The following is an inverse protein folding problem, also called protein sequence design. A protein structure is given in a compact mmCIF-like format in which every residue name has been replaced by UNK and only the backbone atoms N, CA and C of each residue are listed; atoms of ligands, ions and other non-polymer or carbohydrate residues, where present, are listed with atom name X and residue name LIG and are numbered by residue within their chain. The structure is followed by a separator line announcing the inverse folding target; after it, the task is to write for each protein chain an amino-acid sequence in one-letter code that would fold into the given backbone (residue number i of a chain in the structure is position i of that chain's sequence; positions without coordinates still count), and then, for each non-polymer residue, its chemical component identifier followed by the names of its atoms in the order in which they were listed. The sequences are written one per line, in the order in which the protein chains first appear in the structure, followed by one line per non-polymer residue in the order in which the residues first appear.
data_IF_877421947194
#
_entry.id   IF_877421947194
#
_cell.length_a   1.000
_cell.length_b   1.000
_cell.length_c   1.000
_cell.angle_alpha   90.00
_cell.angle_beta   90.00
_cell.angle_gamma   90.00
#
_symmetry.space_group_name_H-M   'P 1'
#
loop_
_entity.id
_entity.type
_entity.pdbx_description
1 polymer ?
#
# COMPACT_ATOMS: atom_id res chain seq x y z
N UNK A 1 12.32 6.61 -10.61
CA UNK A 1 11.49 6.58 -12.35
C UNK A 1 13.08 7.46 -12.96
N UNK A 2 13.36 6.43 -13.85
CA UNK A 2 14.54 7.01 -14.92
C UNK A 2 14.27 7.25 -16.19
N UNK A 3 13.74 8.23 -16.92
CA UNK A 3 13.18 8.46 -18.03
C UNK A 3 14.21 8.01 -19.30
N UNK A 4 15.71 7.81 -18.96
CA UNK A 4 16.44 7.47 -19.72
C UNK A 4 16.16 5.96 -19.81
N UNK A 5 15.30 5.31 -19.20
CA UNK A 5 15.41 3.92 -19.62
C UNK A 5 13.96 3.91 -20.82
N UNK A 6 13.26 2.34 -20.78
CA UNK A 6 12.17 2.29 -22.05
C UNK A 6 11.14 2.80 -20.71
N UNK A 7 9.63 2.82 -21.42
CA UNK A 7 8.45 3.22 -20.99
C UNK A 7 7.53 2.01 -21.21
N UNK A 8 7.13 1.24 -20.28
CA UNK A 8 6.51 -0.05 -20.27
C UNK A 8 4.86 0.27 -20.49
N UNK A 9 4.23 0.48 -21.17
CA UNK A 9 2.69 0.67 -21.69
C UNK A 9 1.55 -0.81 -21.85
N UNK A 10 1.06 -0.64 -20.34
CA UNK A 10 0.69 -2.31 -19.97
C UNK A 10 -1.04 -2.39 -21.50
N UNK A 11 -1.28 -1.44 -21.15
CA UNK A 11 -2.47 -1.63 -22.41
C UNK A 11 -2.50 -1.89 -23.55
N UNK A 12 -1.41 -0.82 -24.18
CA UNK A 12 -1.28 -0.78 -25.72
C UNK A 12 -0.37 -1.76 -25.72
N UNK A 13 0.31 -2.85 -24.56
CA UNK A 13 1.51 -4.16 -24.70
C UNK A 13 2.80 -3.20 -25.52
N UNK A 14 2.96 -1.88 -25.37
CA UNK A 14 4.72 -1.57 -25.99
C UNK A 14 5.44 -1.24 -25.01
N UNK A 15 6.67 -1.23 -25.44
CA UNK A 15 7.97 -0.78 -24.41
C UNK A 15 8.52 0.73 -25.50
N UNK A 16 8.03 1.65 -24.97
CA UNK A 16 8.77 2.90 -25.91
C UNK A 16 10.06 2.96 -25.38
N UNK A 17 11.31 2.58 -26.23
CA UNK A 17 12.73 2.92 -25.88
C UNK A 17 12.95 4.17 -26.87
N UNK A 18 14.00 4.54 -26.24
CA UNK A 18 14.76 5.49 -26.60
C UNK A 18 15.22 4.88 -28.10
N UNK A 19 14.93 6.60 -29.20
CA UNK A 19 15.35 6.19 -30.56
C UNK A 19 16.74 7.16 -31.09
N UNK A 20 18.02 6.25 -31.22
CA UNK A 20 18.59 6.80 -31.89
C UNK A 20 18.92 6.38 -32.91
N UNK A 21 19.51 6.74 -34.25
CA UNK A 21 19.87 6.42 -35.47
C UNK A 21 20.63 7.73 -36.14
N UNK A 22 22.26 7.32 -36.43
CA UNK A 22 22.82 8.26 -36.64
C UNK A 22 23.14 7.96 -38.30
N UNK A 23 23.08 9.00 -39.18
CA UNK A 23 23.52 8.98 -40.83
C UNK A 23 24.47 9.87 -41.03
N UNK A 24 25.17 8.93 -41.60
CA UNK A 24 25.98 10.13 -42.53
C UNK A 24 26.13 9.78 -43.96
N UNK A 25 25.65 10.57 -45.08
CA UNK A 25 25.50 10.61 -46.30
C UNK A 25 26.72 11.07 -47.20
N UNK A 26 26.95 10.76 -48.05
CA UNK A 26 28.50 11.25 -48.53
C UNK A 26 27.66 10.99 -50.04
N UNK A 27 28.12 11.76 -51.18
CA UNK A 27 27.67 12.04 -52.73
C UNK A 27 29.36 12.01 -52.85
N UNK A 28 29.33 10.71 -54.21
CA UNK A 28 30.67 11.59 -54.96
C UNK A 28 30.04 12.35 -56.39
N UNK A 29 31.28 13.26 -56.62
CA UNK A 29 31.04 14.60 -57.61
C UNK A 29 30.90 13.91 -58.74
N UNK A 30 31.29 14.89 -59.85
CA UNK A 30 30.46 14.08 -61.47
C UNK A 30 30.89 12.58 -61.90
N UNK A 31 32.27 12.41 -61.27
CA UNK A 31 32.49 10.86 -61.73
C UNK A 31 31.61 9.85 -61.70
N UNK A 32 30.62 9.90 -61.20
CA UNK A 32 29.69 8.47 -61.26
C UNK A 32 29.48 7.94 -60.05
N UNK A 33 30.28 7.91 -59.02
CA UNK A 33 29.69 7.33 -57.88
C UNK A 33 28.48 7.25 -57.13
N UNK A 34 28.21 6.27 -56.76
CA UNK A 34 26.53 6.63 -56.24
C UNK A 34 27.06 6.61 -55.17
N UNK A 35 25.68 7.77 -54.72
CA UNK A 35 26.03 8.11 -52.97
C UNK A 35 25.62 6.70 -52.77
N UNK A 36 26.44 7.19 -51.20
CA UNK A 36 26.32 6.18 -50.08
C UNK A 36 25.37 6.79 -48.91
N UNK A 37 24.75 5.80 -48.11
CA UNK A 37 24.60 6.62 -46.90
C UNK A 37 24.87 5.45 -45.33
N UNK A 38 25.55 5.68 -44.60
CA UNK A 38 25.74 5.14 -43.28
C UNK A 38 24.76 4.94 -42.54
N UNK A 39 23.69 4.37 -42.07
CA UNK A 39 23.03 4.37 -40.95
C UNK A 39 23.18 3.28 -39.57
N UNK A 40 23.92 3.89 -38.69
CA UNK A 40 23.68 3.49 -37.33
C UNK A 40 22.85 3.30 -36.70
N UNK A 41 22.31 2.24 -36.29
CA UNK A 41 21.06 1.78 -35.63
C UNK A 41 21.14 1.95 -33.82
N UNK A 42 20.82 2.05 -33.04
CA UNK A 42 21.11 2.24 -31.93
C UNK A 42 20.12 1.73 -31.01
N UNK A 43 18.55 1.14 -31.56
CA UNK A 43 17.52 1.38 -31.13
C UNK A 43 17.84 -0.45 -30.81
N UNK A 44 16.85 -1.53 -29.92
CA UNK A 44 16.24 -2.28 -30.02
C UNK A 44 15.32 -2.65 -30.52
N UNK A 45 15.50 -3.97 -31.13
CA UNK A 45 14.74 -4.61 -31.88
C UNK A 45 13.29 -4.73 -31.71
N UNK A 46 12.79 -5.02 -30.81
CA UNK A 46 11.11 -5.66 -30.04
C UNK A 46 10.06 -4.45 -30.60
N UNK A 47 10.79 -3.63 -31.25
CA UNK A 47 9.81 -2.24 -32.52
C UNK A 47 9.84 -2.78 -33.78
N UNK A 48 10.52 -3.60 -34.24
CA UNK A 48 11.67 -3.74 -35.55
C UNK A 48 10.84 -3.15 -36.46
N UNK A 49 9.36 -3.05 -36.99
CA UNK A 49 8.71 -2.60 -37.77
C UNK A 49 8.51 -1.24 -37.88
N UNK A 50 8.79 -0.47 -36.91
CA UNK A 50 8.97 0.93 -36.91
C UNK A 50 10.44 1.69 -36.53
N UNK A 51 10.96 0.65 -35.98
CA UNK A 51 12.05 1.03 -35.74
C UNK A 51 13.17 0.82 -36.71
N UNK A 52 13.31 -0.01 -37.73
CA UNK A 52 13.74 -0.04 -39.06
C UNK A 52 13.43 0.79 -40.09
N UNK A 53 11.98 1.08 -39.99
CA UNK A 53 11.16 1.85 -41.11
C UNK A 53 12.14 2.68 -41.44
N UNK A 54 13.08 3.61 -41.18
CA UNK A 54 13.88 4.79 -41.97
C UNK A 54 14.69 3.71 -42.61
N UNK A 55 14.97 2.45 -42.26
CA UNK A 55 16.76 2.13 -42.87
C UNK A 55 16.09 1.30 -44.06
N UNK A 56 14.76 0.30 -44.33
CA UNK A 56 14.09 0.00 -45.25
C UNK A 56 13.81 1.02 -46.47
N UNK A 57 13.14 2.06 -45.97
CA UNK A 57 12.86 3.48 -46.52
C UNK A 57 14.10 4.18 -47.48
N UNK A 58 15.33 3.97 -47.01
CA UNK A 58 15.95 4.39 -47.19
C UNK A 58 17.10 3.36 -48.49
N UNK A 59 16.57 2.55 -48.12
CA UNK A 59 17.09 1.31 -48.80
C UNK A 59 16.25 1.58 -50.27
N UNK A 60 14.48 1.44 -50.08
CA UNK A 60 13.86 0.96 -51.05
C UNK A 60 13.94 2.94 -52.18
N UNK A 61 14.37 3.89 -51.03
CA UNK A 61 14.52 5.27 -52.25
C UNK A 61 15.95 4.99 -53.07
N UNK A 62 17.22 3.81 -52.48
CA UNK A 62 17.90 3.53 -53.62
C UNK A 62 17.71 2.42 -54.54
N UNK A 63 16.68 1.28 -54.68
CA UNK A 63 16.12 0.75 -55.48
C UNK A 63 15.04 1.01 -56.72
N UNK A 64 13.78 1.63 -56.02
CA UNK A 64 12.75 1.81 -56.69
C UNK A 64 12.25 3.37 -57.45
N UNK A 65 13.63 4.39 -56.86
CA UNK A 65 12.49 5.60 -57.85
C UNK A 65 13.32 5.51 -59.06
N UNK A 66 11.98 5.96 -59.92
CA UNK A 66 12.07 5.77 -61.34
C UNK A 66 12.31 7.16 -61.64
N UNK A 67 13.13 8.06 -60.41
CA UNK A 67 13.42 9.54 -61.24
C UNK A 67 14.98 9.51 -60.92
N UNK A 68 15.95 9.36 -61.71
CA UNK A 68 17.27 9.45 -61.13
C UNK A 68 18.01 10.45 -61.02
N UNK A 69 16.71 11.29 -60.78
CA UNK A 69 17.37 12.97 -60.47
C UNK A 69 17.07 12.61 -58.99
N UNK A 70 16.21 12.42 -58.47
CA UNK A 70 15.75 12.88 -57.07
C UNK A 70 16.07 11.65 -55.17
N UNK A 71 16.07 10.51 -56.07
CA UNK A 71 16.20 9.13 -55.46
C UNK A 71 17.98 9.21 -54.55
N UNK A 72 18.65 10.21 -55.05
CA UNK A 72 20.15 9.82 -54.96
C UNK A 72 20.52 11.20 -54.56
N UNK A 73 19.82 12.50 -54.46
CA UNK A 73 20.02 13.41 -53.54
C UNK A 73 19.51 13.42 -52.02
N UNK A 74 20.76 14.17 -51.76
CA UNK A 74 20.85 14.15 -49.90
C UNK A 74 20.04 14.38 -49.42
N UNK A 75 18.91 15.66 -49.79
CA UNK A 75 17.97 16.46 -49.23
C UNK A 75 16.53 15.40 -49.59
N UNK A 76 16.45 14.34 -50.41
CA UNK A 76 15.56 12.82 -50.29
C UNK A 76 15.69 12.33 -49.50
N UNK A 77 17.03 12.00 -49.05
CA UNK A 77 17.31 10.69 -48.76
C UNK A 77 16.95 10.92 -46.30
N UNK A 78 17.22 12.75 -46.52
CA UNK A 78 17.27 13.22 -45.45
C UNK A 78 15.94 13.68 -45.30
N UNK A 79 15.04 14.24 -46.40
CA UNK A 79 13.17 13.63 -45.78
C UNK A 79 13.16 12.28 -45.37
N UNK A 80 13.20 11.14 -46.00
CA UNK A 80 12.77 10.13 -45.40
C UNK A 80 13.06 9.96 -44.34
N UNK A 81 14.11 10.14 -43.39
CA UNK A 81 14.50 10.09 -42.57
C UNK A 81 13.75 10.95 -41.57
N UNK A 82 13.66 12.16 -41.83
CA UNK A 82 12.54 12.89 -40.82
C UNK A 82 11.27 12.67 -41.07
N UNK A 83 10.35 12.18 -42.22
CA UNK A 83 9.28 11.78 -42.39
C UNK A 83 9.17 10.25 -40.94
N UNK A 84 10.08 9.47 -41.35
CA UNK A 84 10.17 8.11 -40.39
C UNK A 84 10.65 8.44 -39.38
N UNK A 85 11.40 9.50 -38.65
CA UNK A 85 11.51 9.99 -37.18
C UNK A 85 9.85 10.75 -37.02
N UNK A 86 9.08 11.89 -38.08
CA UNK A 86 8.04 11.71 -37.32
C UNK A 86 6.69 10.94 -37.37
N UNK A 87 7.17 9.79 -38.47
CA UNK A 87 6.10 8.38 -37.57
C UNK A 87 6.25 7.93 -36.41
N UNK A 88 7.31 7.64 -35.61
CA UNK A 88 7.57 7.00 -34.62
C UNK A 88 7.34 7.35 -33.72
N UNK A 89 7.60 9.38 -33.18
CA UNK A 89 6.88 10.00 -32.76
C UNK A 89 5.76 10.01 -32.26
N UNK A 90 4.68 10.34 -33.56
CA UNK A 90 3.47 9.50 -33.12
C UNK A 90 2.78 8.60 -32.69
N UNK A 91 3.38 7.61 -33.79
CA UNK A 91 2.91 6.22 -32.88
C UNK A 91 3.78 5.99 -31.63
N UNK A 92 4.78 6.95 -30.87
CA UNK A 92 5.00 6.16 -29.57
C UNK A 92 3.80 7.43 -28.62
N UNK A 93 3.81 8.77 -28.97
CA UNK A 93 2.47 9.74 -28.24
C UNK A 93 1.14 9.03 -28.35
N UNK A 94 0.82 8.14 -29.71
CA UNK A 94 -0.87 7.62 -29.55
C UNK A 94 -0.44 6.48 -28.91
N UNK A 95 0.54 5.37 -28.51
CA UNK A 95 0.46 4.55 -27.60
C UNK A 95 0.36 5.01 -25.99
N UNK A 96 1.20 6.00 -25.79
CA UNK A 96 0.47 6.54 -24.84
C UNK A 96 -0.64 7.00 -24.56
N UNK A 97 -1.19 7.66 -25.11
CA UNK A 97 -3.00 8.33 -25.33
C UNK A 97 -3.76 7.03 -25.28
N UNK A 98 -3.61 5.79 -25.83
CA UNK A 98 -4.34 5.00 -25.52
C UNK A 98 -3.98 4.15 -23.92
N UNK A 99 -2.76 4.06 -23.42
CA UNK A 99 -2.35 3.55 -22.46
C UNK A 99 -3.19 4.78 -21.34
N UNK A 100 -3.19 6.13 -21.29
CA UNK A 100 -4.15 7.10 -20.86
C UNK A 100 -5.70 6.78 -20.72
N UNK A 101 -6.14 6.48 -21.65
CA UNK A 101 -7.46 6.24 -22.23
C UNK A 101 -7.75 5.04 -21.67
N UNK A 102 -6.98 3.90 -21.41
CA UNK A 102 -7.42 2.86 -20.37
C UNK A 102 -7.50 3.00 -18.89
N UNK A 103 -6.47 3.97 -18.37
CA UNK A 103 -6.34 4.04 -17.35
C UNK A 103 -7.75 5.14 -16.41
N UNK A 104 -8.17 6.09 -17.28
CA UNK A 104 -9.46 6.65 -17.36
C UNK A 104 -10.77 6.09 -17.33
N UNK A 105 -10.92 4.87 -18.82
CA UNK A 105 -12.07 4.05 -18.31
C UNK A 105 -11.98 3.08 -17.06
N UNK A 106 -10.60 2.76 -16.88
CA UNK A 106 -10.40 2.14 -15.45
C UNK A 106 -10.94 2.31 -14.28
N UNK A 107 -10.40 3.85 -14.26
CA UNK A 107 -10.90 4.44 -13.13
C UNK A 107 -12.32 5.01 -13.22
N UNK A 108 -12.84 5.16 -14.32
CA UNK A 108 -14.27 5.45 -14.13
C UNK A 108 -15.55 4.70 -13.95
N UNK A 109 -14.84 3.49 -14.72
CA UNK A 109 -15.58 2.11 -14.48
C UNK A 109 -15.26 1.29 -13.14
N UNK A 110 -14.64 1.77 -11.69
CA UNK A 110 -14.19 1.39 -10.64
C UNK A 110 -15.02 1.04 -9.94
N UNK A 111 -15.87 0.23 -9.71
CA UNK A 111 -17.37 -0.56 -8.57
C UNK A 111 -16.26 -0.16 -7.31
N UNK A 112 -16.86 0.68 -5.87
CA UNK A 112 -15.99 0.54 -4.83
C UNK A 112 -16.26 -0.43 -4.21
N UNK A 113 -16.90 -1.31 -4.27
CA UNK A 113 -17.26 -2.17 -3.53
C UNK A 113 -16.35 -3.80 -3.37
N UNK A 114 -15.31 -3.28 -4.06
CA UNK A 114 -14.23 -4.38 -4.26
C UNK A 114 -12.36 -3.88 -3.55
N UNK A 115 -12.31 -3.27 -2.39
CA UNK A 115 -11.32 -2.44 -2.11
C UNK A 115 -10.30 -2.85 -1.96
N UNK A 116 -9.91 -4.07 -1.48
CA UNK A 116 -8.59 -4.38 -1.77
C UNK A 116 -7.95 -4.67 -2.70
N UNK A 117 -8.32 -5.44 -3.75
CA UNK A 117 -7.44 -5.17 -5.12
C UNK A 117 -7.13 -3.96 -5.64
N UNK A 118 -8.72 -2.55 -5.85
CA UNK A 118 -8.56 -1.76 -6.40
C UNK A 118 -7.19 -0.44 -5.58
N UNK A 119 -6.76 -0.76 -3.93
CA UNK A 119 -5.65 0.00 -4.09
C UNK A 119 -4.82 -0.10 -4.29
N UNK A 120 -4.37 -1.64 -4.84
CA UNK A 120 -3.17 -2.06 -5.31
C UNK A 120 -3.08 -1.48 -6.69
N UNK A 121 -4.33 -1.52 -7.79
CA UNK A 121 -4.29 -0.85 -8.75
C UNK A 121 -4.28 0.82 -9.29
N UNK A 122 -4.24 1.24 -8.19
CA UNK A 122 -4.14 2.48 -7.79
C UNK A 122 -2.91 2.72 -7.92
N UNK A 123 -2.21 2.10 -6.79
CA UNK A 123 -0.70 2.13 -6.71
C UNK A 123 0.12 2.35 -8.08
N UNK A 124 -0.38 1.25 -8.39
CA UNK A 124 0.14 0.38 -9.87
C UNK A 124 0.29 1.80 -10.83
N UNK A 125 -1.19 2.11 -11.15
CA UNK A 125 -1.80 3.27 -12.10
C UNK A 125 -1.19 4.35 -11.38
N UNK A 126 -1.00 4.83 -10.24
CA UNK A 126 -0.09 5.73 -9.96
C UNK A 126 1.29 6.00 -10.45
N UNK A 127 2.23 5.10 -10.23
CA UNK A 127 3.44 4.96 -10.36
C UNK A 127 3.76 5.09 -11.65
N UNK A 128 2.49 4.10 -12.55
CA UNK A 128 2.60 4.38 -13.89
C UNK A 128 2.66 6.04 -14.92
N UNK A 129 1.21 6.71 -13.86
CA UNK A 129 0.66 7.96 -14.38
C UNK A 129 2.33 8.93 -14.05
N UNK A 130 2.66 8.66 -12.97
CA UNK A 130 4.41 9.91 -13.23
C UNK A 130 5.23 8.92 -14.18
N UNK A 131 5.30 7.74 -13.93
CA UNK A 131 6.54 7.49 -15.30
C UNK A 131 5.72 7.86 -16.41
N UNK A 132 4.74 8.23 -17.01
CA UNK A 132 4.47 8.73 -18.25
C UNK A 132 4.42 9.93 -18.35
N UNK A 133 4.10 10.84 -16.89
CA UNK A 133 4.47 11.63 -17.00
C UNK A 133 6.01 12.48 -16.89
N UNK A 134 7.25 11.72 -16.30
CA UNK A 134 8.02 12.00 -16.61
C UNK A 134 8.72 12.03 -17.81
N UNK A 135 8.56 10.93 -18.40
CA UNK A 135 8.62 10.15 -19.92
C UNK A 135 8.34 11.69 -21.18
N UNK A 136 6.70 12.03 -21.39
CA UNK A 136 6.88 13.15 -21.83
C UNK A 136 7.18 14.31 -21.71
N UNK A 137 7.97 15.26 -20.53
CA UNK A 137 9.08 16.08 -20.04
C UNK A 137 10.35 15.37 -20.79
N UNK A 138 10.71 14.47 -20.88
CA UNK A 138 11.68 14.15 -21.43
C UNK A 138 11.13 14.02 -23.05
N UNK A 139 10.24 14.02 -24.01
CA UNK A 139 10.45 13.70 -24.94
C UNK A 139 10.20 15.68 -25.50
N UNK A 140 9.85 16.47 -24.94
CA UNK A 140 9.41 17.67 -25.05
C UNK A 140 11.11 18.29 -25.63
N UNK A 141 12.11 17.90 -25.34
CA UNK A 141 13.33 18.37 -24.52
C UNK A 141 13.98 17.34 -26.36
N UNK A 142 13.68 16.24 -26.88
CA UNK A 142 13.78 15.86 -27.83
C UNK A 142 12.89 15.87 -29.17
N UNK A 143 11.92 16.56 -29.01
CA UNK A 143 11.12 16.93 -30.06
C UNK A 143 11.72 18.34 -30.55
N UNK A 144 12.01 19.51 -29.56
CA UNK A 144 13.00 20.74 -29.62
C UNK A 144 14.37 20.35 -30.12
N UNK A 145 15.30 19.16 -29.82
CA UNK A 145 16.38 18.68 -30.63
C UNK A 145 16.16 18.27 -31.90
N UNK A 146 14.99 17.62 -32.20
CA UNK A 146 14.22 17.48 -33.52
C UNK A 146 14.27 18.74 -33.89
N UNK A 147 13.70 19.88 -33.83
CA UNK A 147 13.30 20.96 -34.27
C UNK A 147 14.68 21.60 -34.69
N UNK A 148 15.84 21.79 -33.92
CA UNK A 148 16.86 22.35 -33.99
C UNK A 148 17.71 21.42 -35.19
N UNK A 149 17.45 20.31 -35.18
CA UNK A 149 18.16 19.23 -36.24
C UNK A 149 17.68 19.71 -37.49
N UNK A 150 15.94 19.84 -37.67
CA UNK A 150 15.34 20.30 -39.20
C UNK A 150 15.88 21.90 -39.50
N UNK A 151 16.12 23.00 -38.48
CA UNK A 151 16.42 24.15 -39.08
C UNK A 151 17.95 23.97 -39.32
N UNK A 152 18.75 23.00 -38.66
CA UNK A 152 20.28 22.78 -39.25
C UNK A 152 20.11 22.50 -40.94
N UNK A 153 19.11 21.71 -41.16
CA UNK A 153 18.88 20.77 -42.11
C UNK A 153 18.71 21.76 -43.44
N UNK A 154 17.44 22.94 -42.82
CA UNK A 154 17.61 23.74 -44.04
C UNK A 154 18.23 24.69 -44.34
N UNK A 155 18.69 24.93 -42.96
CA UNK A 155 20.05 26.45 -43.21
C UNK A 155 20.72 25.71 -44.70
N UNK A 156 21.60 24.42 -43.89
CA UNK A 156 22.57 23.58 -45.26
C UNK A 156 22.25 23.59 -46.54
N UNK A 157 20.74 23.32 -46.46
CA UNK A 157 20.48 22.87 -48.13
C UNK A 157 19.98 24.43 -48.99
N UNK A 158 20.02 25.74 -47.51
CA UNK A 158 19.82 26.97 -48.12
C UNK A 158 21.48 27.69 -48.69
N UNK A 159 22.45 27.37 -47.77
CA UNK A 159 23.63 27.97 -47.90
C UNK A 159 24.50 27.12 -49.00
N UNK A 160 24.26 25.77 -49.38
CA UNK A 160 24.94 24.50 -49.96
C UNK A 160 24.29 24.25 -50.95
N UNK A 161 23.28 24.68 -51.37
CA UNK A 161 22.43 24.24 -52.85
C UNK A 161 23.20 25.32 -53.84
N UNK A 162 24.11 25.85 -54.12
CA UNK A 162 24.46 26.39 -55.42
C UNK A 162 25.86 25.40 -55.52
N UNK A 163 26.36 24.95 -54.56
CA UNK A 163 27.25 23.81 -54.54
C UNK A 163 26.85 22.41 -54.65
N UNK A 164 25.59 22.34 -54.40
CA UNK A 164 24.43 21.01 -54.79
C UNK A 164 24.48 20.97 -56.27
N UNK A 165 23.92 21.77 -56.65
CA UNK A 165 23.73 22.11 -58.45
C UNK A 165 24.94 21.99 -59.03
N UNK A 166 26.37 22.46 -58.56
CA UNK A 166 27.50 22.22 -59.87
C UNK A 166 28.00 20.80 -59.50
N UNK A 167 27.71 20.32 -57.91
CA UNK A 167 28.39 19.00 -58.15
C UNK A 167 27.86 17.96 -58.26
N UNK A 168 26.57 17.59 -58.16
CA UNK A 168 25.60 16.58 -58.06
C UNK A 168 25.00 16.29 -59.49
N UNK A 169 24.91 17.50 -60.40
CA UNK A 169 24.96 16.93 -61.47
C UNK A 169 23.03 16.67 -61.54
N UNK A 170 22.48 16.19 -60.59
CA UNK A 170 21.20 16.03 -60.29
C UNK A 170 19.90 16.86 -59.49
N UNK A 171 20.35 17.94 -59.04
CA UNK A 171 20.39 19.37 -58.86
C UNK A 171 19.85 20.29 -59.72
N UNK A 172 18.66 20.66 -59.58
CA UNK A 172 18.43 22.05 -60.22
C UNK A 172 18.48 23.40 -59.45
N UNK A 173 18.57 24.77 -59.78
CA UNK A 173 18.12 25.81 -59.03
C UNK A 173 16.68 26.32 -58.90
N UNK A 174 15.97 25.11 -59.43
CA UNK A 174 14.47 25.19 -59.09
C UNK A 174 14.31 24.29 -57.63
N UNK A 175 14.86 23.61 -57.77
CA UNK A 175 15.05 22.20 -56.53
C UNK A 175 14.71 22.65 -55.38
N UNK A 176 15.37 23.91 -54.87
CA UNK A 176 15.44 24.30 -53.42
C UNK A 176 14.02 24.76 -52.83
N UNK A 177 13.61 25.73 -53.76
CA UNK A 177 12.18 25.41 -53.18
C UNK A 177 11.00 24.79 -52.85
N UNK A 178 11.58 23.42 -53.73
CA UNK A 178 10.61 22.31 -53.30
C UNK A 178 11.60 21.97 -51.89
N UNK A 179 12.68 21.75 -52.08
CA UNK A 179 13.18 21.10 -50.71
C UNK A 179 12.89 21.67 -49.52
N UNK A 180 12.89 23.27 -49.63
CA UNK A 180 12.48 24.23 -48.35
C UNK A 180 10.63 24.66 -47.96
N UNK A 181 10.37 23.92 -49.05
CA UNK A 181 8.78 23.79 -49.00
C UNK A 181 8.55 22.32 -48.30
N UNK A 182 9.39 21.39 -48.95
CA UNK A 182 8.95 20.01 -47.98
C UNK A 182 9.79 19.80 -46.72
N UNK A 183 10.92 20.64 -46.16
CA UNK A 183 10.78 20.86 -44.59
C UNK A 183 10.15 21.79 -43.90
N UNK A 184 9.48 22.61 -44.69
CA UNK A 184 8.93 23.64 -44.03
C UNK A 184 6.54 22.51 -43.64
N UNK A 185 6.56 21.57 -44.18
CA UNK A 185 5.76 20.51 -44.01
C UNK A 185 6.04 19.58 -42.86
N UNK A 186 7.25 19.03 -43.03
CA UNK A 186 7.90 18.22 -41.40
C UNK A 186 8.07 19.19 -40.44
N UNK A 187 8.25 20.93 -40.51
CA UNK A 187 8.42 21.34 -39.67
C UNK A 187 6.72 21.58 -38.41
N UNK A 188 5.96 21.84 -40.23
CA UNK A 188 4.07 21.92 -39.40
C UNK A 188 4.35 20.80 -38.43
N UNK A 189 4.80 18.85 -39.29
CA UNK A 189 3.88 18.18 -38.73
C UNK A 189 4.74 17.90 -37.32
N UNK A 190 6.06 18.33 -37.15
CA UNK A 190 6.77 18.43 -36.04
C UNK A 190 5.62 19.31 -34.75
N UNK A 191 5.87 20.34 -35.13
CA UNK A 191 4.53 21.26 -34.19
C UNK A 191 3.25 20.76 -33.45
N UNK A 192 2.73 19.85 -34.62
CA UNK A 192 1.48 19.46 -34.40
C UNK A 192 1.56 18.20 -33.01
N UNK A 193 2.90 17.25 -33.61
CA UNK A 193 2.80 16.50 -32.05
C UNK A 193 3.71 16.98 -31.12
N UNK A 194 4.05 18.40 -30.84
CA UNK A 194 4.66 18.98 -29.72
C UNK A 194 2.95 19.14 -28.90
N UNK A 195 2.07 20.13 -30.06
CA UNK A 195 1.13 19.86 -29.43
C UNK A 195 0.29 18.81 -28.68
N UNK A 196 0.25 17.61 -29.42
CA UNK A 196 -0.30 16.45 -29.19
C UNK A 196 0.18 15.94 -27.64
N UNK A 197 1.52 15.92 -27.55
CA UNK A 197 2.84 16.01 -26.33
C UNK A 197 2.09 16.64 -25.26
N UNK A 198 1.77 18.18 -25.35
CA UNK A 198 1.14 19.07 -24.27
C UNK A 198 -0.19 18.43 -23.80
N UNK A 199 -0.86 18.54 -25.14
CA UNK A 199 -2.59 17.92 -24.48
C UNK A 199 -2.53 16.23 -24.17
N UNK A 200 -1.50 15.54 -23.98
CA UNK A 200 -1.19 14.11 -23.89
C UNK A 200 -0.88 14.89 -22.07
N UNK A 201 0.43 15.66 -21.78
CA UNK A 201 0.67 15.83 -20.27
C UNK A 201 -0.21 16.55 -19.63
N UNK A 202 -1.74 17.45 -20.31
CA UNK A 202 -3.02 17.96 -19.92
C UNK A 202 -3.79 16.60 -19.40
N UNK A 203 -3.68 15.25 -20.17
CA UNK A 203 -4.35 14.38 -19.42
C UNK A 203 -4.06 13.66 -18.76
N UNK A 204 -2.97 13.56 -18.86
CA UNK A 204 -2.23 12.97 -17.77
C UNK A 204 -2.34 13.41 -16.24
N UNK A 205 -2.36 14.64 -16.04
CA UNK A 205 -2.44 15.29 -14.85
C UNK A 205 -3.99 14.75 -14.46
N UNK A 206 -5.01 15.03 -15.67
CA UNK A 206 -6.14 15.33 -15.32
C UNK A 206 -6.59 13.45 -15.21
N UNK A 207 -6.05 12.72 -15.54
CA UNK A 207 -6.26 11.24 -15.05
C UNK A 207 -5.67 10.91 -13.32
N UNK A 208 -4.37 11.71 -13.19
CA UNK A 208 -4.13 11.82 -11.84
C UNK A 208 -4.99 12.73 -10.74
N UNK A 209 -5.70 13.47 -11.21
CA UNK A 209 -7.08 14.19 -10.46
C UNK A 209 -8.08 13.32 -10.41
N UNK A 210 -8.41 12.39 -11.01
CA UNK A 210 -9.50 11.66 -11.39
C UNK A 210 -8.78 10.35 -10.45
N UNK A 211 -7.66 10.01 -9.86
CA UNK A 211 -6.87 9.04 -9.41
C UNK A 211 -6.97 9.49 -7.54
N UNK A 212 -6.76 10.60 -7.52
CA UNK A 212 -6.69 11.10 -6.53
C UNK A 212 -8.08 11.13 -5.89
N UNK A 213 -9.22 11.89 -6.51
CA UNK A 213 -10.71 11.38 -6.03
C UNK A 213 -11.03 10.26 -5.87
N UNK A 214 -10.73 9.26 -6.61
CA UNK A 214 -11.34 7.59 -6.37
C UNK A 214 -10.62 7.24 -5.21
N UNK A 215 -9.06 7.71 -5.00
CA UNK A 215 -8.63 7.19 -3.73
C UNK A 215 -9.17 7.80 -2.31
N UNK A 216 -10.00 9.30 -1.97
CA UNK A 216 -10.71 9.71 -0.83
C UNK A 216 -12.13 9.00 -1.51
N UNK A 217 -12.27 8.90 -2.13
CA UNK A 217 -13.69 8.10 -2.46
C UNK A 217 -13.75 7.23 -1.72
N UNK A 218 -12.58 6.54 -1.56
CA UNK A 218 -12.26 5.16 -1.21
C UNK A 218 -12.11 5.25 0.48
N UNK A 219 -11.43 5.92 0.54
CA UNK A 219 -10.43 6.07 1.95
C UNK A 219 -11.16 6.88 3.11
N UNK A 220 -12.26 7.76 2.77
CA UNK A 220 -13.04 8.35 3.67
C UNK A 220 -13.90 7.65 3.60
N UNK A 221 -14.97 6.69 3.12
CA UNK A 221 -15.78 6.16 3.34
C UNK A 221 -15.48 5.10 5.09
N UNK A 222 -13.83 4.54 4.65
CA UNK A 222 -13.25 3.69 5.61
C UNK A 222 -13.24 4.32 6.67
N UNK A 223 -12.85 5.39 6.99
CA UNK A 223 -12.47 6.03 7.91
C UNK A 223 -13.19 6.44 8.66
N UNK A 224 -14.66 6.84 8.57
CA UNK A 224 -15.56 7.14 8.88
C UNK A 224 -16.52 5.70 9.49
N UNK A 225 -16.53 4.91 8.87
CA UNK A 225 -16.84 3.23 9.92
C UNK A 225 -15.49 2.88 10.49
N UNK A 226 -14.26 3.03 10.59
CA UNK A 226 -13.51 2.95 11.51
C UNK A 226 -13.58 3.96 12.70
N UNK A 227 -13.90 4.94 12.59
CA UNK A 227 -14.83 5.91 13.90
C UNK A 227 -16.11 5.78 14.53
N UNK A 228 -17.09 5.01 13.48
CA UNK A 228 -18.27 4.68 14.39
C UNK A 228 -17.57 3.29 14.67
N UNK A 229 -16.94 2.68 14.09
CA UNK A 229 -17.00 1.13 15.02
C UNK A 229 -15.76 1.49 16.39
N UNK A 230 -15.11 2.25 16.48
CA UNK A 230 -14.46 2.60 17.72
C UNK A 230 -15.01 3.13 18.76
N UNK A 231 -15.82 3.79 18.48
CA UNK A 231 -16.68 4.77 19.18
C UNK A 231 -17.59 3.71 19.92
N UNK A 232 -18.24 2.83 19.29
CA UNK A 232 -18.83 1.65 19.83
C UNK A 232 -18.30 0.56 20.24
N UNK A 233 -16.89 0.66 19.92
CA UNK A 233 -16.10 -0.51 21.28
C UNK A 233 -15.81 0.63 22.28
N UNK A 234 -15.24 1.94 22.58
CA UNK A 234 -15.81 2.90 23.42
C UNK A 234 -16.75 2.64 24.39
N UNK A 235 -17.92 2.54 24.03
CA UNK A 235 -19.35 2.01 24.86
C UNK A 235 -18.94 1.08 25.23
N UNK A 236 -18.89 0.13 24.52
CA UNK A 236 -18.87 -1.04 24.96
C UNK A 236 -18.14 -1.78 26.27
N UNK A 237 -17.02 -0.97 26.03
CA UNK A 237 -15.44 -0.78 26.85
C UNK A 237 -16.31 -0.25 28.24
N UNK A 238 -17.10 1.21 28.56
CA UNK A 238 -17.34 2.03 29.33
C UNK A 238 -18.47 0.97 30.28
N UNK A 239 -19.12 0.55 29.76
CA UNK A 239 -20.08 -0.17 30.14
C UNK A 239 -19.65 -1.72 30.83
N UNK A 240 -18.53 -2.29 29.84
CA UNK A 240 -17.67 -2.98 30.82
C UNK A 240 -17.23 -3.06 32.36
N UNK A 241 -16.59 -1.74 31.64
CA UNK A 241 -16.09 -1.21 33.36
C UNK A 241 -16.88 -0.87 34.51
N UNK A 242 -18.01 -0.09 34.10
CA UNK A 242 -19.07 0.28 35.25
C UNK A 242 -19.43 -1.50 35.95
N UNK A 243 -20.00 -2.53 34.62
CA UNK A 243 -20.77 -3.44 35.32
C UNK A 243 -19.01 -4.81 36.33
N UNK A 244 -17.95 -4.44 35.80
CA UNK A 244 -16.90 -4.74 36.78
C UNK A 244 -16.23 -3.99 38.13
N UNK A 245 -16.73 -2.51 37.97
CA UNK A 245 -17.37 -1.74 39.36
C UNK A 245 -18.50 -1.92 40.28
N UNK A 246 -19.19 -2.66 39.52
CA UNK A 246 -20.80 -2.99 40.39
C UNK A 246 -20.18 -4.54 41.01
N UNK A 247 -19.50 -5.06 40.52
CA UNK A 247 -18.86 -6.65 40.81
C UNK A 247 -17.80 -6.44 41.72
N UNK A 248 -17.12 -5.32 41.57
CA UNK A 248 -15.94 -4.96 42.79
C UNK A 248 -16.98 -4.62 44.08
N UNK A 249 -18.08 -3.71 44.15
CA UNK A 249 -18.53 -3.98 44.82
C UNK A 249 -19.44 -4.75 45.91
N UNK A 250 -20.28 -5.98 45.31
CA UNK A 250 -20.59 -6.97 45.46
C UNK A 250 -19.68 -7.91 46.36
N UNK A 251 -18.33 -7.87 45.55
CA UNK A 251 -17.45 -8.69 45.89
C UNK A 251 -16.63 -8.03 47.36
N UNK A 252 -16.65 -6.46 47.51
CA UNK A 252 -16.19 -5.67 48.58
C UNK A 252 -17.26 -6.66 50.17
N UNK A 253 -18.52 -6.37 49.53
CA UNK A 253 -19.56 -6.28 50.66
C UNK A 253 -19.82 -8.09 50.96
N UNK A 254 -19.26 -9.04 50.06
CA UNK A 254 -19.51 -10.03 50.10
C UNK A 254 -18.32 -10.61 51.60
N UNK A 255 -17.17 -10.12 51.08
CA UNK A 255 -15.62 -10.25 52.12
C UNK A 255 -16.35 -9.70 53.21
N UNK A 256 -16.93 -8.07 53.43
CA UNK A 256 -17.25 -7.88 54.89
C UNK A 256 -18.04 -8.69 55.18
N UNK A 257 -19.01 -9.34 54.88
CA UNK A 257 -20.45 -9.94 55.08
C UNK A 257 -19.46 -11.74 55.90
N UNK A 258 -17.93 -11.77 54.78
CA UNK A 258 -17.38 -13.52 55.38
C UNK A 258 -16.24 -12.84 56.47
N UNK A 259 -16.39 -11.61 56.77
CA UNK A 259 -15.86 -11.57 57.91
C UNK A 259 -16.08 -11.52 58.69
N UNK A 260 -17.39 -10.76 58.61
CA UNK A 260 -18.20 -10.66 60.11
C UNK A 260 -18.90 -12.20 60.88
N UNK A 261 -18.92 -12.99 59.51
CA UNK A 261 -19.63 -14.32 59.67
C UNK A 261 -17.94 -15.00 60.35
N UNK A 262 -17.32 -15.15 59.75
CA UNK A 262 -15.67 -15.44 60.20
C UNK A 262 -15.78 -15.21 62.06
N UNK A 263 -15.77 -13.91 62.01
CA UNK A 263 -15.99 -12.99 63.56
C UNK A 263 -16.73 -13.63 64.82
N UNK A 264 -18.36 -14.00 64.20
CA UNK A 264 -19.41 -14.54 64.70
C UNK A 264 -18.72 -15.97 64.99
N UNK A 265 -18.37 -16.96 64.07
CA UNK A 265 -17.88 -18.04 64.30
C UNK A 265 -16.67 -18.14 65.47
N UNK A 266 -15.78 -17.30 65.33
CA UNK A 266 -14.68 -17.53 66.11
C UNK A 266 -15.30 -16.91 68.02
N UNK A 267 -16.18 -16.21 68.26
CA UNK A 267 -17.21 -15.89 69.25
C UNK A 267 -17.45 -16.98 69.92
N UNK A 268 -18.33 -17.49 68.83
CA UNK A 268 -19.02 -19.10 69.05
C UNK A 268 -17.78 -20.27 69.18
N UNK A 269 -16.75 -20.44 68.99
CA UNK A 269 -15.45 -21.40 69.26
C UNK A 269 -15.12 -20.87 70.58
N UNK A 270 -14.85 -19.59 70.75
CA UNK A 270 -14.43 -19.04 72.11
C UNK A 270 -15.67 -19.66 73.44
N UNK A 271 -16.97 -18.83 72.82
CA UNK A 271 -17.74 -20.03 74.08
C UNK A 271 -17.86 -21.30 74.29
N UNK A 272 -17.74 -22.05 73.16
CA UNK A 272 -18.10 -23.56 73.23
C UNK A 272 -17.00 -23.76 74.13
N UNK A 273 -15.90 -22.84 73.84
CA UNK A 273 -14.29 -23.42 74.59
C UNK A 273 -14.84 -23.18 76.18
N UNK A 274 -15.44 -22.30 76.34
CA UNK A 274 -15.77 -22.25 77.86
C UNK A 274 -16.55 -22.56 78.47
N UNK A 275 -17.72 -23.51 77.63
CA UNK A 275 -18.37 -24.19 77.90
C UNK A 275 -17.78 -25.66 77.84
N UNK A 276 -17.03 -25.89 77.64
CA UNK A 276 -16.16 -26.92 77.39
C UNK A 276 -15.70 -27.01 78.86
N UNK A 277 -14.52 -25.51 79.36
CA UNK A 277 -14.22 -25.60 80.38
C UNK A 277 -15.35 -25.69 81.77
N UNK A 278 -15.52 -25.19 81.48
CA UNK A 278 -17.30 -24.82 82.64
C UNK A 278 -17.96 -26.52 83.25
N UNK A 279 -18.29 -27.16 81.97
CA UNK A 279 -18.15 -28.88 81.62
C UNK A 279 -17.30 -29.54 82.57
N UNK A 280 -16.05 -29.19 81.78
CA UNK A 280 -15.31 -30.21 82.88
C UNK A 280 -14.82 -29.72 84.77
N UNK A 281 -15.18 -28.36 84.79
CA UNK A 281 -14.71 -28.22 86.29
C UNK A 281 -16.14 -28.71 86.48
N UNK A 282 -17.32 -28.21 86.30
CA UNK A 282 -18.35 -28.94 87.37
C UNK A 282 -18.44 -30.33 87.22
N UNK A 283 -17.81 -31.17 86.11
CA UNK A 283 -17.73 -32.65 86.68
C UNK A 283 -16.58 -32.72 87.52
N UNK A 284 -15.28 -31.89 87.48
CA UNK A 284 -14.72 -32.40 88.27
C UNK A 284 -15.11 -32.28 89.88
N UNK A 285 -16.26 -30.94 90.30
CA UNK A 285 -16.72 -30.75 91.22
C UNK A 285 -17.55 -31.89 92.05
N UNK A 286 -18.69 -32.07 90.99
CA UNK A 286 -19.28 -33.71 90.81
C UNK A 286 -18.50 -34.85 91.47
N UNK A 287 -17.50 -34.82 90.75
CA UNK A 287 -16.16 -35.87 91.14
C UNK A 287 -16.07 -35.59 92.75
N UNK A 288 -15.66 -34.45 92.90
CA UNK A 288 -15.45 -33.90 94.73
C UNK A 288 -16.50 -34.50 95.34
N UNK A 289 -18.07 -33.73 95.39
CA UNK A 289 -18.56 -34.33 95.83
C UNK A 289 -19.52 -35.69 96.01
N UNK A 290 -19.08 -36.41 94.75
CA UNK A 290 -19.49 -37.65 94.81
C UNK A 290 -18.66 -38.32 96.00
N UNK A 291 -17.23 -38.00 96.13
CA UNK A 291 -16.24 -38.60 97.07
C UNK A 291 -16.67 -37.97 99.02
N UNK A 292 -16.77 -36.68 98.81
CA UNK A 292 -17.33 -36.05 100.10
C UNK A 292 -19.00 -36.82 100.48
N UNK A 293 -19.71 -37.08 99.54
CA UNK A 293 -20.91 -38.00 99.74
C UNK A 293 -20.85 -39.59 100.43
N UNK A 294 -19.63 -39.74 99.75
CA UNK A 294 -19.18 -41.10 100.09
C UNK A 294 -18.72 -40.98 101.84
N UNK A 295 -17.64 -39.92 101.98
CA UNK A 295 -17.08 -39.81 103.01
C UNK A 295 -18.24 -39.68 104.19
N UNK A 296 -19.64 -38.78 103.83
CA UNK A 296 -20.58 -38.35 104.52
C UNK A 296 -21.03 -39.19 105.40
N UNK A 297 -21.20 -40.55 104.21
CA UNK A 297 -21.95 -41.83 104.83
C UNK A 297 -21.68 -42.68 105.51
N UNK A 298 -20.36 -42.72 105.41
CA UNK A 298 -19.17 -43.35 106.29
C UNK A 298 -19.39 -42.85 107.56
N UNK A 299 -19.48 -41.63 108.23
CA UNK A 299 -19.22 -40.94 109.19
C UNK A 299 -21.02 -40.91 109.97
N UNK A 300 -21.06 -41.13 108.58
CA UNK A 300 -23.51 -41.25 109.41
C UNK A 300 -23.87 -42.69 109.30
N UNK A 301 -22.56 -43.79 109.12
CA UNK A 301 -22.95 -45.14 109.37
C UNK A 301 -22.25 -44.95 110.79
N UNK A 302 -20.96 -44.61 111.18
CA UNK A 302 -20.35 -44.58 112.48
C UNK A 302 -21.07 -44.10 113.94
N UNK A 303 -21.92 -43.14 113.57
CA UNK A 303 -22.56 -42.82 114.70
C UNK A 303 -24.02 -43.49 115.28
N UNK A 304 -24.82 -44.39 114.48
CA UNK A 304 -25.52 -45.19 114.84
C UNK A 304 -25.45 -46.38 115.94
N UNK A 305 -24.33 -46.43 116.22
CA UNK A 305 -23.77 -47.84 116.72
C UNK A 305 -23.54 -47.94 118.27
N UNK A 306 -23.56 -46.55 118.71
CA UNK A 306 -23.81 -46.00 119.81
C UNK A 306 -24.26 -45.73 121.10
N UNK A 307 -25.66 -45.72 120.54
CA UNK A 307 -27.16 -45.01 120.74
C UNK A 307 -27.87 -47.02 121.42
N UNK A 308 -27.43 -47.98 120.80
CA UNK A 308 -27.85 -49.39 121.12
C UNK A 308 -27.52 -50.51 121.96
N UNK A 309 -26.57 -49.75 123.58
CA UNK A 309 -26.05 -50.90 123.99
C UNK A 309 -25.90 -49.86 125.57
N UNK A 310 -26.71 -49.20 125.95
CA UNK A 310 -27.38 -48.92 127.32
C UNK A 310 -28.16 -49.19 128.12
N UNK A 311 -28.96 -49.88 127.76
CA UNK A 311 -30.51 -50.26 128.09
C UNK A 311 -31.19 -52.17 128.31
N UNK A 312 -30.13 -52.96 129.06
CA UNK A 312 -30.50 -54.11 129.27
C UNK A 312 -29.32 -54.07 130.27
N UNK A 313 -29.68 -55.06 131.31
CA UNK A 313 -28.90 -55.02 132.89
C UNK A 313 -29.25 -53.82 133.62
N UNK A 314 -29.65 -53.97 134.67
CA UNK A 314 -30.40 -55.23 135.63
C UNK A 314 -31.68 -54.71 136.64
N UNK A 315 -32.60 -55.66 136.37
CA UNK A 315 -33.67 -55.48 137.53
C UNK A 315 -33.49 -57.36 137.87
N UNK A 316 -32.61 -57.59 138.95
CA UNK A 316 -32.83 -58.95 139.58
C UNK A 316 -32.09 -58.30 141.20
N UNK A 317 -32.73 -58.32 142.37
CA UNK A 317 -33.22 -59.22 143.44
C UNK A 317 -34.15 -58.87 144.24
N UNK A 318 -35.10 -59.26 144.91
CA UNK A 318 -36.16 -59.21 145.51
C UNK A 318 -35.54 -60.41 146.89
N UNK A 319 -35.29 -59.75 148.32
CA UNK A 319 -35.37 -61.13 149.14
C UNK A 319 -34.23 -62.09 149.42
N UNK A 320 -33.46 -61.91 150.61
CA UNK A 320 -33.24 -62.77 151.74
C UNK A 320 -32.37 -61.61 152.95
#
# INVERSE_FOLDING_TARGET
MNPINYLHLDGPNVDVRGSKIALHFWAHGADGGSPKAVVFNFQDGRWKRVVEEPIFRLRDSYQDCQSPRLARDPIHLQMSVFNSALRWWNNSLSSVDDQLITYEEALLRQDLTAGGDLLKLNAKTNRSLHCIAAHLQRYDSELQLFSNILEQARSYNLTCHRYFVRLLARRSEQDLDWALTALGRVESMLTALRTFREELQQKVSNVMGLLVDNNKAISDPLVVQTGIMMHKILETSRDQAKESLNIADQTKHLTEQMAKVLHETQKETEASRQLAIQSQRLSEEMMKDSVAMKTVRLVSHGLDLLSQSININHANEINY
#
